data_IF_891930343245
#
_entry.id   IF_891930343245
#
_cell.length_a   1.000
_cell.length_b   1.000
_cell.length_c   1.000
_cell.angle_alpha   90.00
_cell.angle_beta   90.00
_cell.angle_gamma   90.00
#
_symmetry.space_group_name_H-M   'P 1'
#
loop_
_entity.id
_entity.type
_entity.pdbx_description
1 polymer ?
#
# COMPACT_ATOMS: atom_id res chain seq x y z
N UNK A 1 34.29 20.57 -72.58
CA UNK A 1 33.22 20.37 -72.61
C UNK A 1 33.14 19.46 -71.36
N UNK A 2 32.05 20.05 -70.66
CA UNK A 2 31.24 19.21 -69.50
C UNK A 2 32.38 18.66 -68.21
N UNK A 3 32.40 19.12 -67.11
CA UNK A 3 32.47 19.05 -65.98
C UNK A 3 31.06 18.35 -65.33
N UNK A 4 31.84 16.95 -64.47
CA UNK A 4 30.79 16.52 -63.95
C UNK A 4 31.75 15.88 -62.57
N UNK A 5 31.49 16.19 -61.16
CA UNK A 5 31.66 15.84 -59.90
C UNK A 5 30.71 14.94 -59.06
N UNK A 6 31.76 14.24 -58.87
CA UNK A 6 31.36 12.82 -58.03
C UNK A 6 31.55 12.96 -56.62
N UNK A 7 30.47 13.39 -55.91
CA UNK A 7 30.28 13.16 -54.77
C UNK A 7 30.02 12.30 -54.02
N UNK A 8 30.94 11.60 -53.03
CA UNK A 8 30.52 10.25 -52.25
C UNK A 8 30.94 10.66 -51.39
N UNK A 9 29.72 11.17 -49.80
CA UNK A 9 29.76 11.12 -49.25
C UNK A 9 29.72 9.58 -48.14
N UNK A 10 30.08 9.82 -46.95
CA UNK A 10 30.33 8.84 -45.70
C UNK A 10 28.38 8.41 -45.42
N UNK A 11 28.39 6.90 -44.72
CA UNK A 11 27.55 7.21 -44.13
C UNK A 11 28.01 7.18 -42.44
N UNK A 12 28.35 7.74 -41.86
CA UNK A 12 28.49 7.42 -40.58
C UNK A 12 27.10 6.47 -40.15
N UNK A 13 27.55 5.24 -39.21
CA UNK A 13 26.37 4.76 -39.07
C UNK A 13 26.17 5.16 -37.07
N UNK A 14 24.97 6.15 -37.42
CA UNK A 14 24.34 6.13 -35.68
C UNK A 14 23.99 5.24 -35.17
N UNK A 15 24.62 4.30 -34.49
CA UNK A 15 24.25 3.40 -33.43
C UNK A 15 23.33 4.25 -32.69
N UNK A 16 22.52 3.97 -32.70
CA UNK A 16 21.44 4.54 -31.37
C UNK A 16 21.35 3.46 -30.76
N UNK A 17 22.05 3.73 -29.64
CA UNK A 17 22.10 2.65 -28.42
C UNK A 17 20.09 2.98 -27.77
N UNK A 18 19.70 2.60 -27.74
CA UNK A 18 17.84 2.59 -27.26
C UNK A 18 18.01 1.98 -25.88
N UNK A 19 18.77 3.15 -24.66
CA UNK A 19 18.19 3.12 -23.84
C UNK A 19 17.06 3.03 -23.62
N UNK A 20 16.43 1.82 -23.12
CA UNK A 20 15.21 1.43 -22.74
C UNK A 20 15.15 1.92 -21.12
N UNK A 21 14.21 2.53 -20.79
CA UNK A 21 13.64 2.67 -19.82
C UNK A 21 13.24 1.48 -19.04
N UNK A 22 14.02 0.62 -18.69
CA UNK A 22 13.60 -0.57 -17.77
C UNK A 22 12.73 0.07 -16.54
N UNK A 23 11.44 0.28 -16.61
CA UNK A 23 10.90 0.88 -15.30
C UNK A 23 11.18 -0.71 -14.46
N UNK A 24 11.87 -0.45 -13.03
CA UNK A 24 11.38 -1.21 -11.99
C UNK A 24 10.25 -1.99 -11.81
N UNK A 25 10.63 -3.40 -11.76
CA UNK A 25 9.14 -4.16 -11.49
C UNK A 25 8.89 -4.26 -10.65
N UNK A 26 7.79 -3.92 -10.40
CA UNK A 26 6.62 -3.12 -9.81
C UNK A 26 6.81 -4.46 -8.50
N UNK A 27 6.74 -4.43 -7.05
CA UNK A 27 7.10 -5.53 -6.15
C UNK A 27 5.30 -5.93 -6.80
N UNK A 28 5.57 -7.51 -6.31
CA UNK A 28 4.26 -8.23 -6.37
C UNK A 28 4.02 -9.09 -4.67
N UNK A 29 2.68 -8.69 -5.13
CA UNK A 29 2.14 -9.30 -3.38
C UNK A 29 1.75 -10.71 -4.17
N UNK A 30 1.70 -11.42 -2.47
CA UNK A 30 0.49 -12.61 -2.72
C UNK A 30 -0.26 -12.34 -2.08
N UNK A 31 -1.56 -12.87 -1.72
CA UNK A 31 -2.47 -13.38 -1.19
C UNK A 31 -2.97 -14.53 -1.60
N UNK A 32 -3.25 -15.07 0.05
CA UNK A 32 -3.95 -16.04 -0.49
C UNK A 32 -5.32 -16.33 0.11
N UNK A 33 -6.66 -16.90 -0.67
CA UNK A 33 -7.94 -16.83 -0.28
C UNK A 33 -8.62 -18.01 -0.52
N UNK A 34 -9.34 -18.78 0.40
CA UNK A 34 -9.88 -19.52 0.71
C UNK A 34 -8.94 -20.96 0.00
N UNK A 35 -7.34 -21.14 0.93
CA UNK A 35 -6.41 -21.64 -0.43
C UNK A 35 -6.02 -21.48 -1.55
N UNK A 36 -6.68 -20.72 -1.98
CA UNK A 36 -5.82 -20.43 -3.25
C UNK A 36 -4.91 -19.12 -3.22
N UNK A 37 -3.84 -19.07 -3.78
CA UNK A 37 -2.92 -17.93 -3.36
C UNK A 37 -2.44 -17.58 -5.22
N UNK A 38 -3.23 -16.37 -5.12
CA UNK A 38 -2.80 -15.04 -6.07
C UNK A 38 -1.78 -14.71 -6.25
N UNK A 39 -1.00 -13.76 -7.22
CA UNK A 39 -0.29 -13.02 -7.08
C UNK A 39 -0.46 -11.69 -7.94
N UNK A 40 -0.26 -10.76 -7.04
CA UNK A 40 -0.78 -9.50 -8.00
C UNK A 40 0.23 -8.36 -7.68
N UNK A 41 0.24 -7.76 -8.61
CA UNK A 41 1.21 -6.37 -9.24
C UNK A 41 0.32 -5.48 -8.21
N UNK A 42 0.58 -4.35 -7.27
CA UNK A 42 0.17 -2.64 -7.27
C UNK A 42 0.20 -2.19 -8.34
N UNK A 43 -0.76 -2.15 -9.12
CA UNK A 43 -1.38 -0.45 -10.28
C UNK A 43 -0.95 0.38 -9.16
N UNK A 44 -1.80 0.82 -8.33
CA UNK A 44 -1.83 1.87 -7.55
C UNK A 44 -1.68 1.31 -6.17
N UNK A 45 -0.91 2.15 -5.16
CA UNK A 45 -0.78 2.49 -3.76
C UNK A 45 -0.58 3.70 -2.77
N UNK A 46 -1.62 3.86 -2.13
CA UNK A 46 -1.80 5.43 -1.45
C UNK A 46 -1.87 4.75 -0.45
N UNK A 47 -1.15 6.06 0.53
CA UNK A 47 -1.14 5.90 1.88
C UNK A 47 -2.19 7.34 2.25
N UNK A 48 -2.86 7.45 3.58
CA UNK A 48 -3.83 8.67 4.05
C UNK A 48 -2.69 8.51 5.74
N UNK A 49 -2.51 9.38 6.38
CA UNK A 49 -2.04 9.59 7.51
C UNK A 49 -2.73 10.88 8.22
N UNK A 50 -3.19 10.76 9.33
CA UNK A 50 -3.95 11.25 10.25
C UNK A 50 -3.26 11.35 12.22
N UNK A 51 -3.01 12.64 12.25
CA UNK A 51 -2.75 13.27 13.47
C UNK A 51 -3.90 13.78 14.19
N UNK A 52 -4.35 13.16 14.93
CA UNK A 52 -5.65 13.52 15.47
C UNK A 52 -5.40 13.85 17.20
N UNK A 53 -5.91 15.30 17.18
CA UNK A 53 -5.58 15.37 18.42
C UNK A 53 -6.49 14.77 20.03
N UNK A 54 -6.40 14.09 20.86
CA UNK A 54 -7.15 13.64 21.63
C UNK A 54 -8.00 12.07 20.75
N UNK A 55 -7.48 11.77 20.10
CA UNK A 55 -7.78 10.60 19.20
C UNK A 55 -6.42 9.96 18.92
N UNK A 56 -6.70 8.56 18.45
CA UNK A 56 -5.48 7.76 17.86
C UNK A 56 -5.08 8.49 16.63
N UNK A 57 -3.31 7.95 16.44
CA UNK A 57 -2.75 8.32 15.08
C UNK A 57 -3.78 7.28 14.06
N UNK A 58 -3.91 7.60 12.64
CA UNK A 58 -3.93 6.09 11.88
C UNK A 58 -2.88 6.64 10.42
N UNK A 59 -2.51 5.77 10.56
CA UNK A 59 -1.77 5.37 8.98
C UNK A 59 -3.01 4.46 8.05
N UNK A 60 -3.60 5.02 6.95
CA UNK A 60 -3.85 4.24 6.33
C UNK A 60 -3.47 3.76 4.95
N UNK A 61 -3.31 2.30 3.98
CA UNK A 61 -2.81 2.25 3.21
C UNK A 61 -3.53 1.02 2.58
N UNK A 62 -3.58 1.71 1.49
CA UNK A 62 -4.33 1.19 0.09
C UNK A 62 -3.62 0.86 -1.52
N UNK A 63 -3.65 -0.62 -1.13
CA UNK A 63 -2.77 -1.17 -2.90
C UNK A 63 -4.10 -2.01 -3.06
N UNK A 64 -3.83 -1.38 -4.10
CA UNK A 64 -4.74 -1.94 -5.64
C UNK A 64 -4.36 -2.93 -7.30
N UNK A 65 -4.56 -3.61 -7.65
CA UNK A 65 -4.17 -4.00 -8.66
C UNK A 65 -4.56 -3.24 -9.72
N UNK A 66 -5.74 -2.37 -9.50
CA UNK A 66 -6.02 -1.57 -10.81
C UNK A 66 -6.16 -0.14 -10.14
N UNK A 67 -6.30 0.74 -10.80
CA UNK A 67 -6.25 2.63 -11.10
C UNK A 67 -7.15 2.75 -9.74
N UNK A 68 -7.12 3.26 -8.65
CA UNK A 68 -7.58 3.99 -7.54
C UNK A 68 -7.06 5.71 -7.55
N UNK A 69 -7.72 6.29 -6.98
CA UNK A 69 -7.58 7.71 -6.48
C UNK A 69 -8.11 7.90 -4.76
N UNK A 70 -7.57 8.88 -4.10
CA UNK A 70 -7.90 9.01 -2.94
C UNK A 70 -8.82 9.45 -2.73
N UNK A 71 -9.71 10.26 -4.01
CA UNK A 71 -10.86 11.25 -3.59
C UNK A 71 -12.11 9.92 -3.35
N UNK A 72 -12.10 9.40 -4.14
CA UNK A 72 -13.04 8.17 -4.26
C UNK A 72 -12.87 7.06 -4.42
N UNK A 73 -13.51 6.04 -3.23
CA UNK A 73 -13.39 4.84 -3.48
C UNK A 73 -13.95 3.78 -4.45
N UNK A 74 -13.42 3.16 -5.00
CA UNK A 74 -14.14 2.06 -6.36
C UNK A 74 -14.26 0.82 -5.82
N UNK A 75 -15.29 0.07 -5.93
CA UNK A 75 -15.03 -1.55 -5.57
C UNK A 75 -14.44 -2.44 -6.97
N UNK A 76 -13.60 -3.21 -6.55
CA UNK A 76 -12.23 -3.81 -7.35
C UNK A 76 -13.87 -4.57 -8.64
N UNK A 77 -13.44 -4.71 -9.80
CA UNK A 77 -13.80 -5.16 -10.95
C UNK A 77 -13.16 -6.45 -11.08
N UNK A 78 -14.04 -7.59 -11.76
CA UNK A 78 -13.66 -9.10 -11.94
C UNK A 78 -12.22 -9.22 -12.04
N UNK A 79 -11.51 -10.02 -11.21
CA UNK A 79 -10.39 -10.34 -11.17
C UNK A 79 -9.34 -9.60 -10.95
N UNK A 80 -9.57 -8.60 -10.15
CA UNK A 80 -8.97 -7.55 -9.54
C UNK A 80 -9.25 -7.15 -7.91
N UNK A 81 -7.62 -6.84 -7.48
CA UNK A 81 -7.84 -6.93 -5.68
C UNK A 81 -7.96 -5.73 -5.06
N UNK A 82 -8.12 -5.30 -4.25
CA UNK A 82 -7.72 -3.88 -3.28
C UNK A 82 -7.22 -4.25 -1.63
N UNK A 83 -6.65 -4.23 -1.41
CA UNK A 83 -5.74 -4.57 0.26
C UNK A 83 -6.16 -2.92 0.81
N UNK A 84 -6.55 -2.69 2.20
CA UNK A 84 -6.17 -2.06 2.79
C UNK A 84 -5.47 -2.42 4.12
N UNK A 85 -5.05 -1.70 5.04
CA UNK A 85 -4.37 -2.04 6.52
C UNK A 85 -4.04 -1.04 6.63
N UNK A 86 -4.98 -0.35 7.95
CA UNK A 86 -4.96 0.44 8.76
C UNK A 86 -4.56 0.57 9.94
N UNK A 87 -3.14 1.14 10.48
CA UNK A 87 -2.06 1.69 11.35
C UNK A 87 -2.68 2.11 12.73
N UNK A 88 -2.64 1.84 13.62
CA UNK A 88 -3.21 3.00 14.79
C UNK A 88 -2.09 2.50 15.91
N UNK A 89 -1.89 3.47 16.68
CA UNK A 89 -1.42 3.98 17.56
C UNK A 89 -2.28 4.50 18.72
N UNK A 90 -1.54 4.36 20.29
CA UNK A 90 -2.34 4.91 21.21
C UNK A 90 -2.52 6.26 21.07
N UNK A 91 -3.50 6.74 21.78
CA UNK A 91 -3.42 8.31 22.08
C UNK A 91 -1.93 8.85 22.31
N UNK A 92 -1.66 10.38 22.35
CA UNK A 92 -0.54 10.79 22.69
C UNK A 92 1.13 9.86 21.92
N UNK A 93 0.51 9.07 20.74
CA UNK A 93 1.95 8.55 20.37
C UNK A 93 1.42 8.93 18.73
N UNK A 94 2.94 8.70 18.10
CA UNK A 94 2.80 8.41 16.69
C UNK A 94 2.94 7.63 16.05
N UNK A 95 2.90 7.59 14.70
CA UNK A 95 3.12 6.00 13.85
C UNK A 95 4.55 6.31 13.85
N UNK A 96 5.31 5.13 14.32
CA UNK A 96 7.03 5.46 14.16
C UNK A 96 7.35 4.11 12.95
N UNK A 97 8.12 4.37 12.87
CA UNK A 97 8.92 3.05 12.40
C UNK A 97 8.97 1.73 12.53
N UNK A 98 8.72 0.58 12.28
CA UNK A 98 8.91 -0.80 12.88
C UNK A 98 7.64 -1.60 12.74
N UNK A 99 7.37 -2.95 13.35
CA UNK A 99 6.30 -3.75 13.10
C UNK A 99 5.20 -3.41 14.06
N UNK A 100 3.95 -3.88 13.07
CA UNK A 100 2.39 -3.35 13.87
C UNK A 100 1.80 -5.11 14.00
N UNK A 101 1.48 -5.12 14.78
CA UNK A 101 0.96 -6.61 14.63
C UNK A 101 -0.15 -6.79 14.15
N UNK A 102 -0.73 -7.57 13.46
CA UNK A 102 -2.45 -8.22 13.86
C UNK A 102 -2.76 -9.13 14.67
N UNK A 103 -3.47 -8.94 15.36
CA UNK A 103 -3.72 -9.90 16.39
C UNK A 103 -5.25 -10.26 16.19
N UNK A 104 -6.22 -10.05 14.88
CA UNK A 104 -7.37 -10.08 14.78
C UNK A 104 -8.67 -9.55 15.69
N UNK A 105 -7.93 -8.39 17.10
CA UNK A 105 -8.85 -8.29 17.83
C UNK A 105 -10.36 -8.02 17.91
N UNK A 106 -10.59 -9.29 18.01
CA UNK A 106 -12.21 -10.10 17.86
C UNK A 106 -13.15 -9.36 16.75
N UNK A 107 -12.76 -10.05 15.47
CA UNK A 107 -12.97 -9.90 13.94
C UNK A 107 -14.45 -8.92 13.24
N UNK A 108 -13.99 -7.94 14.35
CA UNK A 108 -15.10 -6.37 14.12
C UNK A 108 -16.08 -6.54 14.17
N UNK A 109 -16.33 -6.04 15.45
CA UNK A 109 -17.66 -5.24 15.85
C UNK A 109 -17.84 -3.68 16.60
N UNK A 110 -16.89 -3.16 16.46
CA UNK A 110 -15.77 -1.53 16.44
C UNK A 110 -14.32 -2.11 17.09
N UNK A 111 -13.65 -1.91 15.69
CA UNK A 111 -12.29 -1.36 16.04
C UNK A 111 -11.87 -0.30 17.02
N UNK A 112 -10.72 -0.19 18.20
CA UNK A 112 -10.91 0.14 19.33
C UNK A 112 -10.64 1.72 18.61
N UNK A 113 -11.28 2.94 18.64
CA UNK A 113 -10.54 4.23 17.79
C UNK A 113 -9.48 4.38 18.80
N UNK A 114 -9.09 4.10 19.96
CA UNK A 114 -7.79 4.80 20.97
C UNK A 114 -7.24 2.96 21.66
N UNK A 115 -6.30 2.30 20.74
CA UNK A 115 -5.81 1.02 21.36
C UNK A 115 -5.18 1.35 22.59
N UNK A 116 -5.22 0.05 23.12
CA UNK A 116 -4.10 -0.21 23.87
C UNK A 116 -2.52 -0.15 23.23
N UNK A 117 -2.22 -1.07 22.63
CA UNK A 117 -1.38 -0.83 21.98
C UNK A 117 -1.55 -0.67 20.52
N UNK A 118 0.09 -0.62 19.39
CA UNK A 118 -0.19 -0.09 18.42
C UNK A 118 -0.56 -1.63 17.83
N UNK A 119 -1.19 -1.85 16.73
CA UNK A 119 -1.48 -2.76 15.81
C UNK A 119 -2.04 -2.26 14.15
N UNK A 120 -1.94 -3.73 13.61
CA UNK A 120 -2.52 -2.95 12.05
C UNK A 120 -3.48 -4.17 12.25
N UNK A 121 -4.48 -3.57 11.05
CA UNK A 121 -5.92 -3.96 10.81
C UNK A 121 -5.60 -4.64 9.55
N UNK A 122 -5.52 -5.40 8.59
CA UNK A 122 -5.57 -5.66 7.42
C UNK A 122 -6.86 -6.13 6.98
N UNK A 123 -7.40 -5.59 5.68
CA UNK A 123 -8.76 -5.85 5.09
C UNK A 123 -8.39 -5.92 3.17
N UNK A 124 -9.41 -7.17 2.94
CA UNK A 124 -9.41 -7.93 1.46
C UNK A 124 -10.76 -7.31 0.74
N UNK A 125 -10.41 -7.08 -0.47
CA UNK A 125 -11.51 -6.72 -1.24
C UNK A 125 -11.52 -7.21 -2.55
N UNK A 126 -12.16 -8.08 -2.67
CA UNK A 126 -12.55 -8.76 -4.29
C UNK A 126 -13.63 -8.52 -4.55
N UNK A 127 -13.87 -8.87 -5.80
CA UNK A 127 -15.33 -8.46 -6.39
C UNK A 127 -16.76 -9.30 -5.48
N UNK A 128 -17.65 -8.30 -5.07
CA UNK A 128 -18.85 -8.69 -4.53
C UNK A 128 -18.04 -8.96 -2.66
N UNK A 129 -17.37 -9.61 -2.52
CA UNK A 129 -16.65 -9.55 -1.21
C UNK A 129 -15.49 -8.94 -0.29
N UNK A 130 -15.86 -8.44 0.82
CA UNK A 130 -14.33 -7.95 1.38
C UNK A 130 -14.97 -8.78 2.98
N UNK A 131 -13.64 -8.54 3.42
CA UNK A 131 -13.28 -9.15 4.73
C UNK A 131 -11.86 -8.90 5.35
N UNK A 132 -11.94 -9.25 6.92
CA UNK A 132 -10.66 -9.18 7.59
C UNK A 132 -9.38 -9.93 7.33
N UNK A 133 -8.54 -10.02 7.17
CA UNK A 133 -6.95 -10.97 7.10
C UNK A 133 -7.66 -11.69 8.17
N UNK A 134 -7.22 -13.17 8.03
CA UNK A 134 -6.79 -14.16 9.42
C UNK A 134 -6.52 -13.12 10.52
N UNK A 135 -6.22 -13.55 11.67
CA UNK A 135 -5.34 -12.90 12.09
C UNK A 135 -3.66 -13.51 12.32
N UNK A 136 -2.81 -13.03 12.50
CA UNK A 136 -1.54 -13.29 12.92
C UNK A 136 -0.51 -12.69 11.78
N UNK A 137 0.59 -12.13 12.06
CA UNK A 137 1.69 -11.18 11.44
C UNK A 137 1.59 -9.68 11.75
N UNK A 138 2.31 -9.03 10.96
CA UNK A 138 2.14 -8.16 10.74
C UNK A 138 2.88 -7.49 9.20
N UNK A 139 2.26 -6.02 9.25
CA UNK A 139 2.56 -5.06 8.39
C UNK A 139 4.30 -4.12 9.20
N UNK A 140 5.12 -3.98 8.40
CA UNK A 140 6.70 -3.24 9.12
C UNK A 140 6.52 -2.26 8.05
N UNK A 141 6.60 -1.10 9.07
CA UNK A 141 7.20 0.44 8.12
C UNK A 141 8.21 0.50 8.21
N UNK A 142 9.17 0.71 7.15
CA UNK A 142 10.51 0.89 6.87
C UNK A 142 10.81 2.75 6.56
N UNK A 143 9.90 2.88 6.17
CA UNK A 143 10.02 4.27 6.13
C UNK A 143 8.41 5.40 5.75
N UNK A 144 8.46 6.29 6.56
CA UNK A 144 7.46 7.03 6.60
C UNK A 144 7.59 8.99 6.39
N UNK A 145 7.34 9.30 5.27
CA UNK A 145 7.66 10.46 5.02
C UNK A 145 6.31 11.44 5.05
N UNK A 146 5.42 11.90 6.35
CA UNK A 146 4.36 12.73 6.98
C UNK A 146 4.31 14.11 6.47
N UNK A 147 4.09 14.24 4.73
CA UNK A 147 4.19 15.19 4.26
C UNK A 147 3.06 14.78 2.85
N UNK A 148 2.49 15.72 2.68
CA UNK A 148 1.68 15.63 1.13
C UNK A 148 2.88 14.97 -0.02
N UNK A 149 2.53 13.94 -0.52
CA UNK A 149 3.10 13.59 -1.60
C UNK A 149 4.39 12.81 -0.95
N UNK A 150 4.46 12.80 -0.12
CA UNK A 150 5.83 12.04 1.03
C UNK A 150 5.24 10.48 0.62
N UNK A 151 6.63 9.66 1.20
CA UNK A 151 5.85 8.11 0.74
C UNK A 151 6.06 7.19 2.42
N UNK A 152 5.16 6.29 2.18
CA UNK A 152 5.91 5.04 2.76
C UNK A 152 5.91 3.26 2.14
N UNK A 153 7.03 2.91 2.91
CA UNK A 153 7.59 2.40 2.24
C UNK A 153 7.43 0.70 3.83
N UNK A 154 7.63 -0.22 3.05
CA UNK A 154 7.23 -1.48 3.86
C UNK A 154 7.48 -2.66 3.47
N UNK A 155 6.98 -3.81 4.54
CA UNK A 155 6.67 -5.00 4.56
C UNK A 155 5.18 -5.91 5.06
N UNK A 156 4.67 -6.73 4.26
CA UNK A 156 3.60 -6.79 4.66
C UNK A 156 4.21 -8.25 4.69
N UNK A 157 3.56 -9.16 5.79
CA UNK A 157 4.19 -10.51 6.52
C UNK A 157 2.72 -10.70 7.09
N UNK A 158 2.24 -10.71 6.66
CA UNK A 158 0.52 -10.99 7.85
C UNK A 158 0.46 -12.86 7.12
N UNK A 159 0.26 -13.45 8.25
CA UNK A 159 -0.33 -14.91 8.25
C UNK A 159 -1.20 -15.66 9.14
N UNK A 160 -1.53 -16.19 9.31
CA UNK A 160 -3.28 -16.66 9.90
C UNK A 160 -3.84 -18.08 9.58
N UNK A 161 -4.64 -18.86 10.52
CA UNK A 161 -5.53 -19.88 10.54
C UNK A 161 -6.74 -19.27 10.19
N UNK A 162 -8.13 -20.24 9.94
CA UNK A 162 -9.10 -19.88 9.78
C UNK A 162 -10.07 -21.25 9.15
N UNK A 163 -11.15 -21.88 10.40
CA UNK A 163 -11.99 -22.79 10.17
C UNK A 163 -12.59 -22.24 8.88
N UNK A 164 -13.21 -20.99 8.73
CA UNK A 164 -13.90 -20.92 7.40
C UNK A 164 -12.96 -21.25 6.27
N UNK A 165 -13.24 -22.12 5.36
CA UNK A 165 -12.97 -22.17 3.86
C UNK A 165 -12.54 -21.07 2.45
N UNK A 166 -13.42 -20.26 2.92
CA UNK A 166 -13.29 -18.65 2.30
C UNK A 166 -12.55 -17.62 2.79
N UNK A 167 -12.17 -18.05 3.70
CA UNK A 167 -11.09 -16.69 4.87
C UNK A 167 -9.94 -15.92 3.41
N UNK A 168 -9.38 -15.14 3.72
CA UNK A 168 -8.01 -14.58 3.85
C UNK A 168 -7.38 -15.20 4.47
N UNK A 169 -6.28 -15.89 4.31
CA UNK A 169 -5.10 -16.28 5.23
C UNK A 169 -4.08 -15.86 5.45
N UNK A 170 -3.55 -15.28 4.29
CA UNK A 170 -2.25 -14.60 4.18
C UNK A 170 -2.21 -13.40 2.96
N UNK A 171 -1.18 -12.51 3.11
CA UNK A 171 -1.16 -11.44 3.03
C UNK A 171 0.42 -11.00 3.05
N UNK A 172 1.76 -11.34 1.83
CA UNK A 172 2.82 -10.95 1.59
C UNK A 172 3.70 -10.07 0.94
N UNK A 173 4.23 -9.43 1.16
CA UNK A 173 4.96 -8.75 0.07
C UNK A 173 5.71 -7.41 0.01
N UNK A 174 6.46 -6.69 -0.51
CA UNK A 174 6.84 -5.66 -0.10
C UNK A 174 5.88 -4.12 -0.72
N UNK A 175 5.54 -3.33 0.07
CA UNK A 175 5.14 -2.33 -0.86
C UNK A 175 5.80 -0.65 -0.70
N UNK A 176 5.32 0.19 -1.63
CA UNK A 176 5.52 1.56 -1.60
C UNK A 176 3.94 2.23 -1.88
N UNK A 177 3.86 3.15 -0.91
CA UNK A 177 2.33 3.84 -1.18
C UNK A 177 3.04 5.40 -0.81
N UNK A 178 2.56 6.02 -2.14
CA UNK A 178 1.97 7.64 -2.07
C UNK A 178 1.17 8.20 -0.99
N UNK A 179 1.74 8.90 -0.15
CA UNK A 179 1.06 9.96 0.91
C UNK A 179 0.27 10.94 -0.34
N UNK A 180 -1.05 10.56 0.26
CA UNK A 180 -1.99 11.65 -0.81
C UNK A 180 -2.96 12.49 0.04
N UNK A 181 -3.17 12.17 1.04
CA UNK A 181 -3.57 12.91 2.39
C UNK A 181 -2.56 12.82 3.66
N UNK A 182 -2.48 13.97 4.23
CA UNK A 182 -2.17 14.32 5.52
C UNK A 182 -2.80 15.26 6.50
N UNK A 183 -3.32 15.07 7.36
CA UNK A 183 -4.09 15.74 8.20
C UNK A 183 -3.68 16.11 9.51
N UNK A 184 -2.85 17.18 9.98
CA UNK A 184 -2.68 17.15 11.49
C UNK A 184 -3.56 18.59 12.01
N UNK A 185 -4.37 17.79 12.64
CA UNK A 185 -5.78 18.40 13.82
C UNK A 185 -4.65 18.92 15.41
N UNK A 186 -4.79 20.06 15.11
CA UNK A 186 -3.53 20.89 16.69
C UNK A 186 -4.63 20.48 17.52
N UNK A 187 -3.85 19.90 18.93
CA UNK A 187 -4.73 20.08 19.99
C UNK A 187 -5.79 21.23 20.14
N UNK A 188 -6.95 21.51 21.00
CA UNK A 188 -7.85 22.84 20.93
C UNK A 188 -6.81 23.36 22.17
N UNK A 189 -6.54 24.96 21.99
CA UNK A 189 -5.79 25.44 23.18
C UNK A 189 -6.62 25.32 24.34
N UNK A 190 -5.50 25.07 25.43
CA UNK A 190 -6.01 24.68 26.54
C UNK A 190 -5.62 23.54 27.41
N UNK A 191 -5.78 22.26 26.69
CA UNK A 191 -5.56 21.11 27.37
C UNK A 191 -4.54 21.07 27.90
N UNK A 192 -3.65 21.72 29.26
CA UNK A 192 -2.58 21.65 30.20
C UNK A 192 -2.90 20.99 31.34
#
# INVERSE_FOLDING_TARGET
MIAAALRSLLPWACVLVTLGCQAEPKPALELTVGGETTRFEAHTALAEYWELAGQADELRITIASYPISCDVFVPPPEGEVVVTVSVLVPEGKRIALGDYPWTGLDAIREAPRNPAAPYALPFVRIPGRGFPLAPGGAIRIAELEPKIHGRVTGLLSFQGVSEDATAATRLTGRFEAKLCRYSALPAPPGAE
#
